data_IF_919719295820
#
_entry.id   IF_919719295820
#
_cell.length_a   1.000
_cell.length_b   1.000
_cell.length_c   1.000
_cell.angle_alpha   90.00
_cell.angle_beta   90.00
_cell.angle_gamma   90.00
#
_symmetry.space_group_name_H-M   'P 1'
#
loop_
_entity.id
_entity.type
_entity.pdbx_description
1 polymer ?
#
# COMPACT_ATOMS: atom_id res chain seq x y z
N UNK A 1 20.62 -8.94 18.15
CA UNK A 1 21.37 -7.85 17.50
C UNK A 1 20.06 -6.76 17.05
N UNK A 2 20.55 -5.53 17.79
CA UNK A 2 19.87 -4.18 17.40
C UNK A 2 19.61 -3.97 15.92
N UNK A 3 20.00 -4.40 14.88
CA UNK A 3 20.35 -4.31 13.57
C UNK A 3 19.21 -4.79 13.02
N UNK A 4 19.05 -6.18 13.22
CA UNK A 4 18.16 -7.37 12.82
C UNK A 4 16.72 -6.80 13.52
N UNK A 5 16.55 -6.34 14.45
CA UNK A 5 15.68 -6.13 15.25
C UNK A 5 15.05 -4.78 14.28
N UNK A 6 15.67 -3.84 14.32
CA UNK A 6 15.05 -2.92 12.86
C UNK A 6 14.93 -3.00 11.50
N UNK A 7 15.65 -3.83 10.90
CA UNK A 7 15.09 -4.88 10.08
C UNK A 7 14.13 -5.24 9.74
N UNK A 8 13.74 -5.91 11.24
CA UNK A 8 12.40 -7.10 10.88
C UNK A 8 11.26 -5.55 11.53
N UNK A 9 11.53 -4.66 12.33
CA UNK A 9 10.46 -3.74 12.38
C UNK A 9 9.94 -2.99 11.10
N UNK A 10 10.79 -2.36 10.09
CA UNK A 10 10.63 -1.60 9.16
C UNK A 10 9.78 -2.85 8.24
N UNK A 11 10.32 -4.53 7.95
CA UNK A 11 9.34 -5.33 7.47
C UNK A 11 8.43 -5.16 7.96
N UNK A 12 7.89 -5.62 9.05
CA UNK A 12 6.61 -5.69 9.65
C UNK A 12 5.74 -4.40 9.53
N UNK A 13 6.15 -3.72 9.84
CA UNK A 13 5.60 -1.76 9.64
C UNK A 13 4.85 -1.82 7.88
N UNK A 14 5.83 -2.42 7.42
CA UNK A 14 5.55 -1.95 5.91
C UNK A 14 4.13 -2.90 5.35
N UNK A 15 4.51 -3.82 5.52
CA UNK A 15 3.11 -5.34 5.39
C UNK A 15 2.41 -4.89 6.10
N UNK A 16 1.98 -4.31 7.51
CA UNK A 16 1.03 -4.14 8.39
C UNK A 16 0.17 -3.24 7.40
N UNK A 17 0.94 -2.28 7.29
CA UNK A 17 0.86 -0.64 6.61
C UNK A 17 -0.06 -1.51 5.04
N UNK A 18 0.79 -1.79 4.66
CA UNK A 18 0.42 -2.47 2.88
C UNK A 18 -0.97 -2.98 3.13
N UNK A 19 -1.00 -4.24 4.14
CA UNK A 19 -2.13 -4.87 4.05
C UNK A 19 -3.47 -3.85 4.31
N UNK A 20 -3.57 -3.37 5.05
CA UNK A 20 -4.87 -2.35 5.66
C UNK A 20 -4.97 -1.47 4.58
N UNK A 21 -3.94 -0.93 3.93
CA UNK A 21 -3.98 -0.27 2.90
C UNK A 21 -4.43 -0.39 1.57
N UNK A 22 -4.30 -1.57 1.39
CA UNK A 22 -4.82 -2.55 0.06
C UNK A 22 -6.12 -3.40 -0.06
N UNK A 23 -6.97 -3.28 1.85
CA UNK A 23 -7.50 -3.74 1.96
C UNK A 23 -8.74 -2.65 1.66
N UNK A 24 -8.76 -1.30 1.35
CA UNK A 24 -9.21 -0.31 1.38
C UNK A 24 -9.36 -0.09 -0.08
N UNK A 25 -7.98 0.20 -0.97
CA UNK A 25 -7.62 -0.07 -2.40
C UNK A 25 -9.04 -1.13 -2.84
N UNK A 26 -8.85 -2.26 -2.53
CA UNK A 26 -9.48 -3.62 -3.05
C UNK A 26 -11.06 -3.51 -2.82
N UNK A 27 -11.17 -2.80 -1.93
CA UNK A 27 -12.94 -2.17 -1.58
C UNK A 27 -13.04 -1.24 -2.96
N UNK A 28 -12.57 -0.44 -2.85
CA UNK A 28 -12.51 0.91 -3.79
C UNK A 28 -12.74 0.94 -5.56
N UNK A 29 -11.85 -0.36 -5.86
CA UNK A 29 -11.46 -1.04 -7.38
C UNK A 29 -10.87 -2.37 -7.24
N UNK A 30 -11.58 -3.05 -7.24
CA UNK A 30 -11.18 -4.55 -7.17
C UNK A 30 -10.33 -4.66 -8.71
N UNK A 31 -10.60 -4.16 -9.55
CA UNK A 31 -10.10 -4.38 -10.80
C UNK A 31 -8.11 -3.73 -10.23
N UNK A 32 -8.05 -2.99 -9.70
CA UNK A 32 -6.56 -2.17 -9.58
C UNK A 32 -5.91 -3.67 -9.55
N UNK A 33 -6.21 -4.79 -9.03
CA UNK A 33 -5.63 -6.06 -9.00
C UNK A 33 -6.04 -6.96 -9.39
N UNK A 34 -7.00 -7.63 -10.30
CA UNK A 34 -6.99 -8.38 -10.96
C UNK A 34 -6.99 -7.77 -12.81
N UNK A 35 -7.38 -6.83 -13.45
CA UNK A 35 -7.41 -6.25 -14.87
C UNK A 35 -6.04 -5.85 -14.60
N UNK A 36 -5.59 -4.56 -13.74
CA UNK A 36 -4.17 -3.22 -13.98
C UNK A 36 -3.24 -4.17 -13.20
N UNK A 37 -3.04 -5.42 -12.63
CA UNK A 37 -1.78 -6.39 -12.10
C UNK A 37 -1.89 -7.43 -12.52
N UNK A 38 -0.78 -8.12 -12.84
CA UNK A 38 -0.36 -9.84 -13.27
C UNK A 38 -1.31 -10.70 -12.45
N UNK A 39 -2.00 -11.48 -12.81
CA UNK A 39 -2.96 -12.55 -11.65
C UNK A 39 -1.83 -13.06 -10.93
N UNK A 40 -1.10 -12.62 -9.92
CA UNK A 40 -0.53 -13.60 -8.72
C UNK A 40 -1.35 -14.20 -7.90
N UNK A 41 -2.59 -13.83 -7.87
CA UNK A 41 -3.98 -14.59 -6.98
C UNK A 41 -4.60 -14.53 -7.87
N UNK A 42 -5.49 -16.04 -7.98
CA UNK A 42 -6.46 -16.52 -8.64
C UNK A 42 -7.68 -16.31 -7.75
N UNK A 43 -7.97 -15.00 -7.25
CA UNK A 43 -8.85 -14.86 -6.48
C UNK A 43 -9.79 -13.49 -6.94
N UNK A 44 -10.82 -13.75 -6.23
CA UNK A 44 -11.76 -12.25 -6.59
C UNK A 44 -12.15 -11.50 -5.09
N UNK A 45 -11.42 -12.46 -3.95
CA UNK A 45 -12.27 -12.14 -2.57
C UNK A 45 -11.08 -10.56 -2.51
N UNK A 46 -12.02 -9.22 -2.43
CA UNK A 46 -10.78 -8.35 -1.61
C UNK A 46 -9.98 -8.24 -0.88
N UNK A 47 -10.70 -9.01 0.52
CA UNK A 47 -9.68 -9.67 1.61
C UNK A 47 -8.16 -10.25 1.42
N UNK A 48 -8.55 -11.13 0.67
CA UNK A 48 -7.46 -12.38 -0.11
C UNK A 48 -6.60 -11.68 -0.96
N UNK A 49 -7.09 -10.83 -1.19
CA UNK A 49 -6.14 -10.14 -2.87
C UNK A 49 -5.75 -8.56 -1.94
N UNK A 50 -6.14 -7.93 -1.16
CA UNK A 50 -5.38 -6.76 0.05
C UNK A 50 -4.77 -7.42 0.90
N UNK A 51 -4.41 -8.47 0.90
CA UNK A 51 -3.70 -9.38 1.88
C UNK A 51 -2.71 -9.55 1.35
N UNK A 52 -2.90 -10.68 0.18
CA UNK A 52 -1.54 -10.79 -0.87
C UNK A 52 -1.02 -9.89 -1.54
N UNK A 53 -1.36 -9.26 -1.83
CA UNK A 53 -0.87 -7.86 -2.24
C UNK A 53 0.06 -7.17 -1.48
N UNK A 54 -0.76 -6.60 -0.43
CA UNK A 54 -0.31 -5.67 0.90
C UNK A 54 1.14 -6.17 0.84
N UNK A 55 1.60 -7.83 1.23
CA UNK A 55 2.42 -8.38 1.36
C UNK A 55 3.68 -8.03 0.38
N UNK A 56 2.94 -9.19 -0.53
CA UNK A 56 3.94 -8.95 -2.40
C UNK A 56 4.62 -7.58 -2.18
N UNK A 57 4.30 -6.41 -2.55
CA UNK A 57 3.93 -4.74 -2.91
C UNK A 57 5.10 -4.15 -1.50
N UNK A 58 4.87 -4.79 -0.63
CA UNK A 58 5.35 -3.76 0.10
C UNK A 58 6.82 -4.59 1.34
N UNK A 59 6.70 -5.88 1.05
CA UNK A 59 7.69 -6.15 2.41
C UNK A 59 9.14 -5.71 2.11
N UNK A 60 9.58 -6.17 1.10
CA UNK A 60 11.25 -5.77 0.06
C UNK A 60 10.88 -4.08 -0.16
N UNK A 61 10.46 -3.24 0.21
CA UNK A 61 10.21 -1.97 0.51
C UNK A 61 10.90 -1.29 1.91
N UNK A 62 10.02 -2.13 2.77
CA UNK A 62 10.56 -2.45 4.01
C UNK A 62 11.94 -2.71 4.73
N UNK A 63 12.71 -3.35 3.96
CA UNK A 63 13.68 -4.44 3.51
C UNK A 63 14.83 -3.01 3.02
N UNK A 64 14.48 -2.73 2.13
CA UNK A 64 15.06 -1.37 1.28
C UNK A 64 15.37 -0.17 2.51
N UNK A 65 13.61 -0.11 2.93
CA UNK A 65 14.33 1.28 3.60
C UNK A 65 14.96 0.87 5.32
N UNK A 66 14.93 -0.26 5.69
CA UNK A 66 15.59 -0.81 6.96
C UNK A 66 17.16 -0.26 6.65
N UNK A 67 18.04 -0.32 5.78
CA UNK A 67 19.67 0.05 5.51
C UNK A 67 19.82 1.78 5.90
N UNK A 68 18.70 2.82 5.26
CA UNK A 68 19.16 3.97 5.96
C UNK A 68 18.49 3.90 7.25
N UNK A 69 17.83 3.22 7.58
CA UNK A 69 17.47 3.36 9.36
C UNK A 69 18.43 2.90 9.99
N UNK A 70 19.00 1.54 9.86
CA UNK A 70 20.10 1.10 9.95
C UNK A 70 21.15 2.05 10.81
N UNK A 71 21.96 2.65 9.19
CA UNK A 71 23.18 3.46 9.40
C UNK A 71 22.53 4.44 10.13
N UNK A 72 21.42 5.16 9.84
CA UNK A 72 21.21 6.53 10.94
C UNK A 72 21.23 5.77 12.54
N UNK A 73 20.36 4.89 13.04
CA UNK A 73 20.36 4.44 14.33
C UNK A 73 21.81 3.82 14.95
N UNK A 74 22.51 3.39 13.85
CA UNK A 74 24.04 2.82 14.39
C UNK A 74 25.34 3.34 14.18
N UNK A 75 24.95 3.92 13.01
CA UNK A 75 26.56 4.41 12.90
C UNK A 75 26.96 5.99 13.51
N UNK A 76 28.13 6.33 13.39
CA UNK A 76 28.69 7.46 13.94
C UNK A 76 28.70 7.60 15.22
N UNK A 77 28.87 8.87 15.64
CA UNK A 77 29.12 9.38 17.38
C UNK A 77 28.43 9.12 18.16
N UNK A 78 26.79 9.28 17.87
CA UNK A 78 25.82 9.70 18.79
C UNK A 78 25.60 8.23 19.18
N UNK A 79 24.98 8.64 20.66
CA UNK A 79 24.57 7.74 21.08
C UNK A 79 23.22 5.80 20.20
N UNK A 80 23.81 5.14 20.18
CA UNK A 80 23.00 4.06 19.02
C UNK A 80 21.17 4.30 19.97
N UNK A 81 20.57 3.81 18.90
CA UNK A 81 18.96 4.11 19.58
C UNK A 81 18.44 2.50 19.21
N UNK A 82 17.74 2.28 20.16
CA UNK A 82 17.27 0.73 20.00
C UNK A 82 15.90 0.77 19.25
N UNK A 83 15.53 -0.55 18.65
CA UNK A 83 14.80 -0.51 17.78
C UNK A 83 12.98 -0.27 18.31
N UNK A 84 12.94 -0.29 19.55
CA UNK A 84 11.94 -0.06 20.40
C UNK A 84 11.42 1.81 20.19
N UNK A 85 12.75 2.64 20.49
CA UNK A 85 12.77 4.28 20.38
C UNK A 85 11.82 4.59 18.30
N UNK A 86 12.71 4.01 17.49
CA UNK A 86 12.40 3.82 16.35
C UNK A 86 11.12 3.94 15.55
N UNK A 87 10.52 2.45 16.81
CA UNK A 87 8.66 2.71 16.31
C UNK A 87 7.63 3.62 16.18
N UNK A 88 7.95 4.49 17.52
CA UNK A 88 7.04 5.88 17.81
C UNK A 88 7.18 6.34 15.95
N UNK A 89 8.14 6.93 15.82
CA UNK A 89 8.48 7.50 14.45
C UNK A 89 8.01 6.36 13.42
N UNK A 90 8.28 5.43 13.17
CA UNK A 90 7.32 4.50 11.72
C UNK A 90 6.32 4.74 11.66
N UNK A 91 5.48 4.20 13.72
CA UNK A 91 4.07 4.76 13.40
C UNK A 91 3.40 5.73 12.99
N UNK A 92 4.10 7.15 12.79
CA UNK A 92 3.47 8.13 12.87
C UNK A 92 3.85 8.37 11.69
N UNK A 93 5.37 7.90 11.09
CA UNK A 93 5.13 7.93 9.30
C UNK A 93 4.01 7.80 8.94
N UNK A 94 3.64 6.45 9.43
CA UNK A 94 2.71 5.44 8.52
C UNK A 94 1.17 6.22 8.61
N UNK A 95 1.18 6.79 9.91
CA UNK A 95 -0.45 7.79 9.87
C UNK A 95 -0.40 8.87 9.20
N UNK A 96 0.85 9.44 8.86
CA UNK A 96 0.75 10.87 8.32
C UNK A 96 0.47 10.08 6.66
N UNK A 97 1.39 8.82 6.36
CA UNK A 97 0.99 8.69 4.70
C UNK A 97 -0.37 8.57 4.58
N UNK A 98 -1.12 7.38 5.76
CA UNK A 98 -2.44 7.16 5.48
C UNK A 98 -3.18 8.13 5.41
N UNK A 99 -2.75 9.22 6.16
CA UNK A 99 -3.57 10.78 6.63
C UNK A 99 -3.95 11.00 4.89
N UNK A 100 -2.32 11.81 4.24
CA UNK A 100 -2.23 12.28 2.47
C UNK A 100 -3.09 11.27 1.50
N UNK A 101 -3.08 9.52 1.77
CA UNK A 101 -3.42 8.65 0.99
C UNK A 101 -5.41 9.57 1.23
N UNK A 102 -6.09 9.25 1.60
CA UNK A 102 -7.55 9.51 2.29
C UNK A 102 -7.86 10.79 1.53
N UNK A 103 -6.88 12.19 2.01
CA UNK A 103 -6.90 13.51 1.95
C UNK A 103 -7.24 13.10 -0.24
N UNK A 104 -5.66 13.00 -0.55
CA UNK A 104 -5.43 12.55 -2.24
C UNK A 104 -7.08 11.60 -2.72
N UNK A 105 -6.88 10.53 -2.49
CA UNK A 105 -8.54 9.87 -2.60
C UNK A 105 -9.91 10.61 -2.57
N UNK A 106 -10.23 11.48 -1.58
CA UNK A 106 -11.13 12.28 -1.31
C UNK A 106 -11.08 13.17 -2.58
N UNK A 107 -9.86 14.21 -2.40
CA UNK A 107 -9.89 15.05 -3.84
C UNK A 107 -10.20 14.91 -4.91
N UNK A 108 -9.27 13.18 -5.44
CA UNK A 108 -9.74 12.81 -6.55
C UNK A 108 -11.23 12.25 -7.07
N UNK A 109 -11.84 11.99 -6.02
CA UNK A 109 -13.22 11.50 -5.76
C UNK A 109 -14.41 12.99 -6.14
N UNK A 110 -13.93 14.24 -5.15
CA UNK A 110 -14.28 15.04 -5.76
C UNK A 110 -14.55 15.62 -7.09
N UNK A 111 -13.17 15.90 -7.65
CA UNK A 111 -12.61 16.27 -8.83
C UNK A 111 -13.77 15.63 -9.85
N UNK A 112 -13.67 13.88 -10.41
CA UNK A 112 -14.48 13.45 -10.89
C UNK A 112 -15.81 13.65 -10.69
N UNK A 113 -16.63 14.09 -9.72
CA UNK A 113 -17.55 13.62 -9.48
C UNK A 113 -18.03 15.22 -10.05
N UNK A 114 -17.37 16.16 -10.47
CA UNK A 114 -17.43 17.71 -10.58
C UNK A 114 -17.27 17.72 -12.45
N UNK A 115 -16.77 16.27 -12.55
CA UNK A 115 -16.32 16.55 -14.43
C UNK A 115 -15.21 17.28 -14.77
N UNK A 116 -14.37 17.45 -13.93
CA UNK A 116 -12.82 18.01 -13.98
C UNK A 116 -11.98 17.25 -14.32
N UNK A 117 -12.30 15.47 -14.11
CA UNK A 117 -11.74 14.55 -14.12
C UNK A 117 -12.44 13.67 -15.03
N UNK A 118 -11.73 13.57 -16.69
CA UNK A 118 -12.38 12.63 -17.28
C UNK A 118 -11.82 11.06 -17.44
N UNK A 119 -13.19 10.71 -16.69
CA UNK A 119 -13.18 9.42 -16.49
C UNK A 119 -13.60 8.06 -17.79
N UNK A 120 -14.05 8.92 -18.69
CA UNK A 120 -14.84 7.85 -20.00
C UNK A 120 -13.75 7.20 -20.49
N UNK A 121 -11.90 7.06 -20.31
CA UNK A 121 -11.11 6.25 -20.80
C UNK A 121 -11.17 5.10 -19.87
N UNK A 122 -11.44 5.42 -18.73
CA UNK A 122 -11.69 3.49 -18.00
C UNK A 122 -12.92 2.73 -18.63
N UNK A 123 -14.03 3.31 -19.01
CA UNK A 123 -15.00 3.07 -19.90
C UNK A 123 -14.74 2.13 -21.31
N UNK A 124 -13.67 2.68 -22.04
CA UNK A 124 -13.64 2.52 -23.23
C UNK A 124 -12.35 1.70 -23.86
N UNK A 125 -12.13 1.41 -23.13
CA UNK A 125 -10.59 0.64 -23.15
C UNK A 125 -10.81 -1.17 -22.68
N UNK A 126 -11.17 -1.05 -21.67
CA UNK A 126 -11.80 -2.45 -20.94
C UNK A 126 -12.58 -3.07 -21.27
N UNK A 127 -13.49 -3.41 -22.42
CA UNK A 127 -14.79 -3.74 -23.09
C UNK A 127 -14.07 -5.71 -23.00
N UNK A 128 -12.73 -6.31 -23.10
CA UNK A 128 -12.42 -7.71 -23.40
C UNK A 128 -11.89 -8.36 -22.37
N UNK A 129 -11.11 -7.65 -21.13
CA UNK A 129 -10.81 -8.11 -19.91
C UNK A 129 -12.47 -8.25 -18.98
N UNK A 130 -12.99 -7.33 -19.14
CA UNK A 130 -14.53 -7.41 -18.58
C UNK A 130 -15.01 -8.79 -18.11
N UNK A 131 -15.07 -9.51 -19.23
CA UNK A 131 -15.43 -11.00 -19.32
C UNK A 131 -15.23 -11.47 -18.65
N UNK A 132 -14.23 -11.67 -17.48
CA UNK A 132 -13.72 -12.75 -16.88
C UNK A 132 -13.84 -12.52 -15.35
N UNK A 133 -14.38 -10.81 -14.67
CA UNK A 133 -14.10 -10.47 -13.89
C UNK A 133 -15.27 -9.44 -13.67
N UNK A 134 -16.73 -9.67 -12.98
CA UNK A 134 -17.39 -8.45 -12.21
C UNK A 134 -16.89 -7.38 -12.34
N UNK A 135 -17.10 -6.21 -12.98
CA UNK A 135 -16.83 -5.18 -12.58
C UNK A 135 -17.48 -4.58 -11.05
N UNK A 136 -17.32 -3.75 -10.02
CA UNK A 136 -18.04 -3.31 -8.67
C UNK A 136 -19.26 -2.49 -9.73
N UNK A 137 -18.97 -1.44 -10.79
CA UNK A 137 -19.71 -0.43 -11.25
C UNK A 137 -20.95 -1.59 -12.06
N UNK A 138 -21.01 -2.82 -12.09
CA UNK A 138 -21.66 -3.63 -12.49
C UNK A 138 -22.81 -4.01 -11.90
N UNK A 139 -22.59 -3.99 -10.59
CA UNK A 139 -23.24 -4.27 -9.50
C UNK A 139 -24.82 -3.19 -9.16
#
# INVERSE_FOLDING_TARGET
MEALKIAASCVVAAVLYGIVHDQFTARICIEYFTVFHPPIFHTQSPTLLGIGWGIVATWWVGAVFAVPVILAARAGRCPPLPASQLLSSIMFLLAFMAAIAVLSGMTGYVLARKGVLDTEWLTIVFPLQAMRYHFMADL
#
